data_IF_148121555503
#
_entry.id   IF_148121555503
#
_cell.length_a   1.000
_cell.length_b   1.000
_cell.length_c   1.000
_cell.angle_alpha   90.00
_cell.angle_beta   90.00
_cell.angle_gamma   90.00
#
_symmetry.space_group_name_H-M   'P 1'
#
loop_
_entity.id
_entity.type
_entity.pdbx_description
1 polymer ?
#
# COMPACT_ATOMS: atom_id res chain seq x y z
N UNK A 1 15.40 13.84 74.27
CA UNK A 1 15.13 12.41 73.52
C UNK A 1 15.47 12.54 72.34
N UNK A 2 16.30 12.61 71.51
CA UNK A 2 16.18 11.74 69.48
C UNK A 2 17.71 11.41 69.51
N UNK A 3 17.71 9.82 69.27
CA UNK A 3 18.82 9.12 69.19
C UNK A 3 18.95 8.93 67.76
N UNK A 4 20.07 9.72 66.71
CA UNK A 4 20.72 9.69 65.57
C UNK A 4 21.71 8.11 65.22
N UNK A 5 21.37 6.69 64.85
CA UNK A 5 22.02 6.32 63.97
C UNK A 5 22.54 6.42 62.60
N UNK A 6 24.11 5.92 63.11
CA UNK A 6 25.22 6.01 61.91
C UNK A 6 24.87 4.67 61.59
N UNK A 7 24.67 4.14 59.86
CA UNK A 7 25.18 3.15 59.48
C UNK A 7 25.42 3.50 57.67
N UNK A 8 26.22 3.47 57.01
CA UNK A 8 27.53 2.15 56.52
C UNK A 8 27.12 1.41 55.66
N UNK A 9 27.66 1.91 54.53
CA UNK A 9 27.56 0.81 53.37
C UNK A 9 29.16 0.26 53.19
N UNK A 10 29.25 -0.62 53.23
CA UNK A 10 30.51 -1.65 52.94
C UNK A 10 30.41 -1.77 51.58
N UNK A 11 31.24 -1.98 50.03
CA UNK A 11 32.02 -2.07 49.29
C UNK A 11 32.36 -4.00 49.52
N UNK A 12 31.44 -4.52 48.67
CA UNK A 12 32.03 -6.11 48.33
C UNK A 12 31.48 -6.67 46.88
N UNK A 13 32.72 -6.62 46.87
CA UNK A 13 33.00 -6.87 45.44
C UNK A 13 33.60 -8.24 45.43
N UNK A 14 33.53 -9.23 44.65
CA UNK A 14 33.58 -10.91 45.10
C UNK A 14 33.23 -11.57 43.55
N UNK A 15 33.14 -12.09 42.86
CA UNK A 15 33.22 -12.26 41.32
C UNK A 15 33.55 -14.06 41.84
N UNK A 16 32.11 -14.89 41.28
CA UNK A 16 32.59 -16.50 40.40
C UNK A 16 31.10 -16.60 39.81
N UNK A 17 31.20 -16.97 38.55
CA UNK A 17 30.47 -17.10 37.41
C UNK A 17 29.80 -18.47 37.32
N UNK A 18 28.37 -18.48 37.09
CA UNK A 18 27.98 -19.11 36.13
C UNK A 18 26.66 -18.55 35.54
N UNK A 19 26.38 -17.13 34.77
CA UNK A 19 25.26 -17.08 34.71
C UNK A 19 24.83 -17.86 32.75
N UNK A 20 23.82 -19.04 32.89
CA UNK A 20 23.62 -19.54 31.64
C UNK A 20 23.49 -18.42 30.47
N UNK A 21 24.28 -18.50 29.08
CA UNK A 21 24.20 -17.23 28.47
C UNK A 21 22.94 -17.07 27.65
N UNK A 22 23.11 -16.11 27.78
CA UNK A 22 21.53 -15.73 26.91
C UNK A 22 21.30 -16.14 25.46
N UNK A 23 20.96 -17.47 25.55
CA UNK A 23 20.56 -17.96 23.84
C UNK A 23 20.93 -16.65 22.71
N UNK A 24 21.78 -16.22 21.75
CA UNK A 24 21.69 -15.50 21.31
C UNK A 24 20.06 -15.74 20.53
N UNK A 25 19.39 -14.65 20.84
CA UNK A 25 18.16 -14.11 20.21
C UNK A 25 18.99 -13.55 18.91
N UNK A 26 19.01 -14.45 17.75
CA UNK A 26 19.43 -13.83 16.21
C UNK A 26 18.61 -12.90 15.86
N UNK A 27 19.73 -11.58 16.16
CA UNK A 27 19.04 -10.31 15.81
C UNK A 27 17.75 -10.69 14.09
N UNK A 28 17.08 -10.54 14.40
CA UNK A 28 15.87 -10.76 12.64
C UNK A 28 15.99 -9.35 12.64
N UNK A 29 17.11 -8.88 11.85
CA UNK A 29 16.80 -7.73 10.66
C UNK A 29 16.02 -7.39 9.61
N UNK A 30 14.44 -8.28 9.87
CA UNK A 30 13.47 -8.25 8.94
C UNK A 30 12.53 -7.74 9.53
N UNK A 31 11.63 -7.08 9.03
CA UNK A 31 9.95 -6.63 9.59
C UNK A 31 9.00 -7.82 9.64
N UNK A 32 8.51 -7.69 11.21
CA UNK A 32 7.68 -8.75 11.54
C UNK A 32 6.34 -9.17 10.53
N UNK A 33 5.28 -10.05 11.10
CA UNK A 33 4.27 -9.81 10.53
C UNK A 33 3.60 -8.85 10.53
N UNK A 34 3.61 -8.44 11.88
CA UNK A 34 2.33 -6.86 12.35
C UNK A 34 2.85 -5.74 11.78
N UNK A 35 4.20 -5.98 12.07
CA UNK A 35 4.95 -4.88 11.35
C UNK A 35 4.46 -4.58 9.77
N UNK A 36 4.52 -5.49 8.90
CA UNK A 36 4.41 -5.43 7.39
C UNK A 36 2.89 -5.32 7.34
N UNK A 37 1.80 -5.60 8.48
CA UNK A 37 0.74 -5.53 7.99
C UNK A 37 0.14 -4.43 8.17
N UNK A 38 0.79 -3.44 8.73
CA UNK A 38 0.65 -1.98 8.46
C UNK A 38 0.63 -0.81 7.94
N UNK A 39 1.74 -1.98 6.80
CA UNK A 39 2.29 -1.37 5.87
C UNK A 39 1.28 -0.39 4.95
N UNK A 40 1.14 0.70 3.75
CA UNK A 40 0.40 1.49 3.23
C UNK A 40 0.15 0.13 1.56
N UNK A 41 0.72 -0.47 1.25
CA UNK A 41 0.77 -1.29 0.36
C UNK A 41 0.00 -2.77 0.93
N UNK A 42 0.20 -3.52 2.17
CA UNK A 42 -0.64 -4.51 2.52
C UNK A 42 -1.64 -3.79 2.72
N UNK A 43 -1.72 -3.08 3.46
CA UNK A 43 -3.75 -3.15 3.84
C UNK A 43 -4.51 -2.62 2.37
N UNK A 44 -4.03 -2.28 1.15
CA UNK A 44 -4.31 -1.86 0.30
C UNK A 44 -4.45 -0.48 0.09
N UNK A 45 -3.61 0.41 0.25
CA UNK A 45 -3.96 1.84 -0.51
C UNK A 45 -3.07 2.31 -1.58
N UNK A 46 -3.42 3.06 -1.70
CA UNK A 46 -2.87 3.36 -3.53
C UNK A 46 -3.15 4.96 -3.05
N UNK A 47 -2.09 6.15 -3.76
CA UNK A 47 -2.51 7.46 -4.13
C UNK A 47 -3.44 7.87 -5.35
N UNK A 48 -4.53 8.25 -4.45
CA UNK A 48 -5.50 8.44 -5.43
C UNK A 48 -5.90 9.80 -6.58
N UNK A 49 -4.55 10.93 -5.51
CA UNK A 49 -4.16 11.78 -6.16
C UNK A 49 -3.74 11.50 -7.50
N UNK A 50 -2.53 10.77 -7.41
CA UNK A 50 -1.90 9.76 -8.66
C UNK A 50 -2.96 9.04 -9.57
N UNK A 51 -3.90 8.18 -8.52
CA UNK A 51 -4.87 7.88 -9.77
C UNK A 51 -5.63 8.43 -10.25
N UNK A 52 -6.39 9.73 -9.90
CA UNK A 52 -7.17 10.88 -10.33
C UNK A 52 -6.26 11.14 -11.87
N UNK A 53 -4.93 11.66 -11.87
CA UNK A 53 -4.21 12.03 -12.69
C UNK A 53 -3.49 11.24 -13.75
N UNK A 54 -3.69 9.79 -13.28
CA UNK A 54 -3.69 8.54 -14.32
C UNK A 54 -4.60 8.49 -15.36
N UNK A 55 -5.79 8.56 -14.88
CA UNK A 55 -6.89 8.92 -15.02
C UNK A 55 -7.49 9.89 -16.37
N UNK A 56 -6.86 11.14 -15.74
CA UNK A 56 -6.82 12.05 -16.62
C UNK A 56 -5.89 12.27 -18.03
N UNK A 57 -5.13 11.39 -17.73
CA UNK A 57 -3.68 11.37 -18.51
C UNK A 57 -3.88 10.58 -19.77
N UNK A 58 -4.30 9.25 -19.42
CA UNK A 58 -4.37 8.23 -20.00
C UNK A 58 -5.48 8.12 -21.43
N UNK A 59 -4.78 7.86 -22.37
CA UNK A 59 -4.88 7.76 -23.92
C UNK A 59 -5.99 6.38 -24.32
N UNK A 60 -5.47 5.38 -23.21
CA UNK A 60 -6.14 4.10 -23.48
C UNK A 60 -6.34 2.96 -22.30
N UNK A 61 -7.06 1.96 -22.20
CA UNK A 61 -6.82 1.04 -21.30
C UNK A 61 -6.08 0.56 -20.60
N UNK A 62 -5.24 0.28 -21.88
CA UNK A 62 -3.51 -0.30 -21.39
C UNK A 62 -2.72 0.44 -20.45
N UNK A 63 -3.13 1.87 -21.20
CA UNK A 63 -2.33 2.68 -20.51
C UNK A 63 -2.84 3.33 -18.75
N UNK A 64 -3.86 3.21 -18.79
CA UNK A 64 -4.47 3.54 -17.20
C UNK A 64 -4.01 2.62 -16.76
N UNK A 65 -4.53 0.97 -17.12
CA UNK A 65 -4.09 -0.12 -16.08
C UNK A 65 -2.52 0.21 -15.99
N UNK A 66 -1.50 0.37 -16.45
CA UNK A 66 -0.05 0.42 -16.80
C UNK A 66 0.03 1.39 -15.69
N UNK A 67 -0.58 2.65 -15.52
CA UNK A 67 -0.38 3.61 -14.72
C UNK A 67 -0.70 3.70 -13.44
N UNK A 68 -1.85 2.69 -13.30
CA UNK A 68 -2.25 2.63 -12.18
C UNK A 68 -1.05 1.21 -11.21
N UNK A 69 -0.90 0.24 -11.77
CA UNK A 69 -0.36 -0.62 -11.19
C UNK A 69 1.52 0.01 -11.26
N UNK A 70 1.85 0.99 -11.79
CA UNK A 70 3.25 1.92 -11.25
C UNK A 70 2.77 2.61 -10.21
N UNK A 71 1.77 2.50 -9.76
CA UNK A 71 1.48 3.83 -8.73
C UNK A 71 1.05 2.86 -7.57
N UNK A 72 0.32 1.76 -7.75
CA UNK A 72 0.08 0.96 -6.73
C UNK A 72 1.26 0.05 -6.22
N UNK A 73 1.50 0.14 -4.92
CA UNK A 73 2.37 -0.55 -3.71
C UNK A 73 2.42 -1.67 -3.29
N UNK A 74 0.96 -2.56 -3.50
CA UNK A 74 0.59 -3.73 -3.18
C UNK A 74 1.25 -4.86 -3.30
N UNK A 75 0.90 -5.85 -3.24
CA UNK A 75 1.54 -7.24 -4.03
C UNK A 75 0.96 -7.87 -5.41
N UNK A 76 -0.53 -7.73 -5.34
CA UNK A 76 -1.24 -8.10 -6.56
C UNK A 76 -1.29 -6.79 -7.19
N UNK A 77 -1.41 -7.47 -8.45
CA UNK A 77 -1.85 -6.35 -9.81
C UNK A 77 -3.49 -6.27 -9.63
N UNK A 78 -3.25 -5.28 -9.78
CA UNK A 78 -4.45 -3.90 -9.80
C UNK A 78 -5.42 -4.26 -10.84
N UNK A 79 -6.65 -5.15 -11.16
CA UNK A 79 -7.63 -5.15 -12.46
C UNK A 79 -8.06 -4.24 -12.24
N UNK A 80 -8.78 -3.60 -13.32
CA UNK A 80 -9.73 -2.84 -13.34
C UNK A 80 -11.51 -3.94 -14.29
N UNK A 81 -12.68 -3.45 -14.07
CA UNK A 81 -13.91 -3.49 -14.68
C UNK A 81 -14.69 -2.15 -15.16
N UNK A 82 -15.07 -2.30 -16.11
CA UNK A 82 -15.74 -0.75 -16.59
C UNK A 82 -17.45 -1.57 -16.61
N UNK A 83 -18.29 -0.80 -16.28
CA UNK A 83 -19.76 -1.66 -16.85
C UNK A 83 -20.57 -0.12 -16.23
N UNK A 84 -22.27 0.03 -16.99
CA UNK A 84 -22.82 0.78 -17.21
C UNK A 84 -24.16 -0.28 -16.33
N UNK A 85 -24.76 0.82 -15.24
CA UNK A 85 -25.39 0.93 -14.37
C UNK A 85 -26.49 1.77 -13.61
N UNK A 86 -27.74 1.06 -13.85
CA UNK A 86 -28.55 2.66 -13.45
C UNK A 86 -28.47 3.84 -14.22
N UNK A 87 -27.74 4.18 -15.70
CA UNK A 87 -26.95 5.49 -16.45
C UNK A 87 -25.82 5.83 -16.15
N UNK A 88 -25.11 5.14 -15.43
CA UNK A 88 -24.24 5.78 -15.04
C UNK A 88 -23.00 4.76 -15.23
N UNK A 89 -21.79 5.36 -15.82
CA UNK A 89 -20.35 4.50 -16.42
C UNK A 89 -19.82 4.31 -14.75
N UNK A 90 -19.03 3.37 -14.64
CA UNK A 90 -18.62 3.23 -13.63
C UNK A 90 -17.41 2.21 -13.82
N UNK A 91 -15.65 2.37 -13.23
CA UNK A 91 -15.39 1.76 -13.97
C UNK A 91 -14.53 1.33 -11.96
N UNK A 92 -14.67 0.35 -11.81
CA UNK A 92 -14.07 -0.42 -10.25
C UNK A 92 -12.52 -0.57 -10.61
N UNK A 93 -11.60 -0.28 -9.65
CA UNK A 93 -10.30 -1.51 -9.41
C UNK A 93 -9.78 -2.52 -7.84
N UNK A 94 -9.83 -3.25 -8.85
CA UNK A 94 -9.85 -4.16 -7.66
C UNK A 94 -8.13 -5.08 -7.70
N UNK A 95 -7.87 -4.98 -6.70
CA UNK A 95 -6.27 -5.80 -6.15
C UNK A 95 -6.83 -7.71 -6.64
N UNK A 96 -6.24 -8.02 -7.24
CA UNK A 96 -5.96 -9.61 -7.29
C UNK A 96 -5.73 -10.04 -6.10
N UNK A 97 -6.08 -10.77 -5.11
CA UNK A 97 -5.77 -10.81 -3.84
C UNK A 97 -4.76 -12.38 -3.87
N UNK A 98 -5.42 -13.46 -4.76
CA UNK A 98 -5.37 -14.55 -4.89
C UNK A 98 -4.41 -14.78 -5.93
N UNK A 99 -4.00 -13.95 -6.48
CA UNK A 99 -3.08 -13.98 -7.93
C UNK A 99 -3.47 -14.93 -9.22
N UNK A 100 -4.82 -14.82 -9.01
CA UNK A 100 -5.48 -16.14 -10.44
C UNK A 100 -5.65 -15.44 -11.82
N UNK A 101 -5.81 -13.88 -11.39
CA UNK A 101 -6.23 -13.21 -12.99
C UNK A 101 -7.22 -12.95 -13.17
N UNK A 102 -8.14 -13.21 -12.53
CA UNK A 102 -9.46 -12.95 -12.46
C UNK A 102 -10.66 -11.99 -11.69
N UNK A 103 -10.97 -10.88 -12.10
CA UNK A 103 -11.62 -10.06 -11.11
C UNK A 103 -12.69 -10.48 -10.35
N UNK A 104 -12.78 -11.29 -9.00
CA UNK A 104 -13.76 -12.01 -8.36
C UNK A 104 -14.30 -10.93 -7.34
N UNK A 105 -15.60 -10.68 -7.46
CA UNK A 105 -15.75 -9.67 -6.27
C UNK A 105 -16.51 -10.66 -4.71
N UNK A 106 -15.44 -10.04 -3.59
CA UNK A 106 -15.52 -11.00 -2.30
C UNK A 106 -14.36 -11.77 -2.50
N UNK A 107 -13.29 -12.22 -3.08
CA UNK A 107 -12.22 -12.65 -3.03
C UNK A 107 -10.79 -11.57 -3.09
N UNK A 108 -11.12 -10.48 -4.07
CA UNK A 108 -10.53 -8.89 -4.57
C UNK A 108 -10.56 -8.22 -3.54
N UNK A 109 -9.99 -7.33 -3.57
CA UNK A 109 -10.34 -6.23 -2.71
C UNK A 109 -10.63 -4.89 -3.52
N UNK A 110 -11.19 -4.45 -3.17
CA UNK A 110 -12.12 -3.32 -4.37
C UNK A 110 -10.95 -1.96 -3.69
N UNK A 111 -10.66 -1.06 -4.47
CA UNK A 111 -9.87 -0.26 -3.73
C UNK A 111 -9.99 1.22 -4.19
N UNK A 112 -10.77 0.97 -5.35
CA UNK A 112 -11.68 2.70 -5.89
C UNK A 112 -12.76 2.40 -6.63
N UNK A 113 -13.47 3.19 -6.97
CA UNK A 113 -13.93 3.19 -8.47
C UNK A 113 -14.46 5.06 -8.91
N UNK A 114 -14.54 4.47 -10.21
CA UNK A 114 -14.56 6.13 -10.82
C UNK A 114 -16.25 5.99 -11.40
N UNK A 115 -16.81 7.07 -11.25
CA UNK A 115 -18.30 6.81 -11.79
C UNK A 115 -18.75 7.97 -12.16
N UNK A 116 -18.95 8.06 -13.89
CA UNK A 116 -18.97 9.16 -14.64
C UNK A 116 -20.70 9.05 -14.45
N UNK A 117 -21.62 10.41 -14.71
CA UNK A 117 -22.83 10.93 -14.61
C UNK A 117 -22.81 11.76 -14.62
N UNK A 118 -24.10 11.78 -15.91
CA UNK A 118 -24.16 13.26 -16.78
C UNK A 118 -23.32 13.82 -17.11
N UNK A 119 -22.00 13.04 -17.31
CA UNK A 119 -20.39 13.87 -17.86
C UNK A 119 -19.54 14.75 -16.57
N UNK A 120 -20.26 14.29 -15.56
CA UNK A 120 -19.40 14.56 -14.62
C UNK A 120 -18.88 12.89 -13.86
N UNK A 121 -17.04 13.21 -13.72
CA UNK A 121 -16.81 12.41 -13.51
C UNK A 121 -16.60 12.44 -11.20
N UNK A 122 -16.46 11.47 -10.65
CA UNK A 122 -16.41 11.46 -9.14
C UNK A 122 -15.49 9.94 -9.42
N UNK A 123 -13.94 10.26 -8.28
CA UNK A 123 -13.36 9.45 -7.89
C UNK A 123 -13.56 9.12 -6.06
N UNK A 124 -13.58 7.93 -6.09
CA UNK A 124 -14.20 7.71 -4.82
C UNK A 124 -13.12 6.16 -4.33
N UNK A 125 -12.34 6.34 -3.46
CA UNK A 125 -11.54 5.60 -2.80
C UNK A 125 -12.73 4.53 -1.91
N UNK A 126 -12.51 3.29 -1.96
CA UNK A 126 -12.94 1.86 -1.11
C UNK A 126 -11.78 1.22 -0.40
N UNK A 127 -12.59 0.50 0.68
CA UNK A 127 -11.31 -0.33 1.19
C UNK A 127 -10.92 0.57 2.19
N UNK A 128 -9.50 0.43 2.28
CA UNK A 128 -8.93 1.04 3.21
C UNK A 128 -8.86 2.86 2.72
N UNK A 129 -9.11 3.25 0.93
CA UNK A 129 -8.81 4.40 0.56
C UNK A 129 -10.27 5.45 0.66
N UNK A 130 -11.14 4.42 1.57
CA UNK A 130 -12.61 5.39 1.70
C UNK A 130 -12.89 6.89 2.21
N UNK A 131 -11.72 7.44 3.09
CA UNK A 131 -11.48 8.54 3.54
C UNK A 131 -11.44 9.63 2.57
N UNK A 132 -11.05 8.78 1.25
CA UNK A 132 -10.75 10.18 -0.20
C UNK A 132 -12.23 9.97 -0.53
N UNK A 133 -12.67 10.74 -1.23
CA UNK A 133 -13.45 11.46 -2.35
C UNK A 133 -13.18 12.67 -3.21
N UNK A 134 -12.69 12.82 -4.73
CA UNK A 134 -13.07 13.89 -5.55
C UNK A 134 -13.00 13.68 -6.96
N UNK A 135 -13.96 14.43 -6.84
CA UNK A 135 -13.68 14.73 -8.71
C UNK A 135 -14.83 16.03 -9.10
N UNK A 136 -13.97 16.98 -9.65
CA UNK A 136 -14.91 18.19 -10.51
C UNK A 136 -14.27 18.02 -12.00
N UNK A 137 -15.27 18.15 -13.08
CA UNK A 137 -15.11 17.80 -14.71
C UNK A 137 -13.95 17.73 -15.39
N UNK A 138 -13.67 16.96 -16.01
CA UNK A 138 -13.19 16.52 -17.05
C UNK A 138 -12.39 15.48 -17.57
N UNK A 139 -13.11 14.59 -18.31
CA UNK A 139 -12.38 13.86 -19.36
C UNK A 139 -13.56 12.42 -19.46
N UNK A 140 -14.31 12.34 -20.72
CA UNK A 140 -15.37 11.07 -20.61
C UNK A 140 -14.61 10.24 -21.67
N UNK A 141 -13.34 10.31 -22.05
CA UNK A 141 -12.43 9.36 -22.84
C UNK A 141 -12.19 8.38 -23.01
N UNK A 142 -12.25 7.89 -21.52
CA UNK A 142 -11.47 6.13 -20.85
C UNK A 142 -13.19 6.06 -20.81
N UNK A 143 -13.99 6.70 -20.18
CA UNK A 143 -15.59 5.85 -20.25
C UNK A 143 -15.87 5.42 -21.66
N UNK A 144 -15.84 6.59 -22.68
CA UNK A 144 -16.07 6.48 -24.03
C UNK A 144 -15.48 5.01 -24.45
N UNK A 145 -14.24 5.20 -24.36
CA UNK A 145 -12.86 3.96 -24.98
C UNK A 145 -13.85 2.70 -24.25
N UNK A 146 -13.57 2.88 -22.62
CA UNK A 146 -13.70 1.73 -22.30
C UNK A 146 -15.30 0.75 -22.75
N UNK A 147 -16.02 1.85 -22.80
CA UNK A 147 -17.69 0.95 -22.78
C UNK A 147 -17.88 0.72 -24.30
N UNK A 148 -17.31 1.49 -25.25
CA UNK A 148 -17.20 1.03 -27.08
C UNK A 148 -16.18 -0.25 -27.19
N UNK A 149 -14.62 -0.67 -26.60
CA UNK A 149 -14.51 -1.48 -26.71
C UNK A 149 -14.96 -2.67 -26.14
N UNK A 150 -16.04 -2.64 -25.11
CA UNK A 150 -17.03 -3.63 -24.59
C UNK A 150 -17.91 -4.09 -25.53
N UNK A 151 -18.21 -3.06 -26.70
CA UNK A 151 -18.98 -3.46 -27.49
C UNK A 151 -19.19 -4.48 -28.59
N UNK A 152 -17.63 -4.06 -28.57
CA UNK A 152 -17.02 -4.93 -29.66
C UNK A 152 -17.02 -6.33 -29.54
N UNK A 153 -16.77 -7.20 -27.98
CA UNK A 153 -16.53 -8.35 -27.68
C UNK A 153 -18.00 -8.74 -27.29
N UNK A 154 -19.03 -8.30 -27.27
CA UNK A 154 -20.03 -9.31 -27.32
C UNK A 154 -20.97 -9.58 -25.58
N UNK A 155 -20.59 -8.20 -24.76
CA UNK A 155 -21.41 -7.90 -23.72
C UNK A 155 -21.06 -6.69 -22.74
N UNK A 156 -22.22 -5.90 -21.92
CA UNK A 156 -22.00 -5.07 -21.24
C UNK A 156 -20.95 -4.83 -20.35
N UNK A 157 -19.97 -4.12 -20.80
CA UNK A 157 -18.59 -3.86 -20.01
C UNK A 157 -17.17 -4.53 -20.96
N UNK A 158 -16.27 -3.39 -19.68
CA UNK A 158 -14.62 -3.96 -20.25
C UNK A 158 -14.58 -4.81 -18.72
N UNK A 159 -13.49 -5.57 -19.06
CA UNK A 159 -12.79 -6.10 -17.64
C UNK A 159 -11.27 -6.47 -17.84
N UNK A 160 -10.17 -6.44 -17.13
CA UNK A 160 -8.96 -6.83 -17.49
C UNK A 160 -9.02 -8.11 -18.17
N UNK A 161 -8.80 -8.48 -19.07
CA UNK A 161 -8.18 -9.69 -19.59
C UNK A 161 -7.37 -11.00 -18.60
N UNK A 162 -7.42 -11.56 -18.04
CA UNK A 162 -6.40 -12.75 -17.96
C UNK A 162 -4.95 -13.24 -18.11
N UNK A 163 -5.31 -13.01 -19.96
CA UNK A 163 -4.06 -13.00 -20.40
C UNK A 163 -2.95 -11.94 -20.71
N UNK A 164 -3.56 -11.03 -20.14
CA UNK A 164 -2.71 -9.78 -20.22
C UNK A 164 -2.26 -9.61 -19.10
N UNK A 165 -2.16 -10.00 -18.16
CA UNK A 165 -2.04 -10.17 -16.49
C UNK A 165 -0.31 -10.56 -16.26
N UNK A 166 0.30 -11.77 -17.31
CA UNK A 166 1.60 -11.78 -17.05
C UNK A 166 2.37 -10.39 -17.55
N UNK A 167 1.75 -9.83 -18.77
CA UNK A 167 2.38 -8.99 -19.43
C UNK A 167 2.65 -7.43 -18.79
N UNK A 168 1.30 -6.98 -18.03
CA UNK A 168 1.17 -6.42 -16.61
C UNK A 168 2.21 -6.75 -15.28
N UNK A 169 2.49 -7.78 -14.94
CA UNK A 169 3.38 -8.30 -13.76
C UNK A 169 4.74 -7.82 -14.32
N UNK A 170 5.13 -8.35 -15.71
CA UNK A 170 6.38 -8.10 -16.22
C UNK A 170 6.62 -6.81 -16.74
N UNK A 171 5.70 -5.67 -16.84
CA UNK A 171 5.60 -4.09 -16.74
C UNK A 171 6.20 -3.71 -15.41
N UNK A 172 5.27 -4.16 -14.21
CA UNK A 172 5.48 -3.91 -13.18
C UNK A 172 6.73 -3.65 -12.48
N UNK A 173 7.16 -5.24 -12.66
CA UNK A 173 8.44 -5.56 -11.79
C UNK A 173 9.19 -4.68 -12.56
N UNK A 174 9.56 -4.52 -14.24
CA UNK A 174 10.48 -3.82 -14.58
C UNK A 174 10.48 -2.09 -14.14
N UNK A 175 9.31 -1.61 -13.92
CA UNK A 175 8.44 -0.18 -13.59
C UNK A 175 9.68 -0.18 -11.84
N UNK A 176 9.71 -1.34 -10.97
CA UNK A 176 9.75 -1.40 -9.35
C UNK A 176 11.10 -1.24 -9.52
N UNK A 177 11.87 -1.81 -10.69
CA UNK A 177 13.19 -2.15 -10.81
C UNK A 177 13.73 -0.56 -11.52
N UNK A 178 13.41 0.40 -11.47
CA UNK A 178 13.51 1.52 -12.14
C UNK A 178 13.56 2.34 -11.40
N UNK A 179 14.98 3.56 -11.75
CA UNK A 179 14.82 5.19 -10.64
C UNK A 179 13.76 5.51 -11.16
N UNK A 180 12.76 5.62 -11.65
CA UNK A 180 11.42 6.40 -11.63
C UNK A 180 10.82 6.11 -10.90
N UNK A 181 10.64 4.51 -10.45
CA UNK A 181 10.18 4.08 -8.83
C UNK A 181 10.79 4.65 -7.82
N UNK A 182 11.94 3.81 -7.66
CA UNK A 182 12.90 4.24 -6.35
C UNK A 182 13.54 5.67 -5.80
N UNK A 183 13.51 6.21 -6.94
CA UNK A 183 13.53 7.56 -7.18
C UNK A 183 15.25 8.43 -7.44
N UNK A 184 15.04 9.03 -8.66
CA UNK A 184 15.80 9.91 -9.03
C UNK A 184 16.16 11.82 -8.36
N UNK A 185 16.59 12.40 -8.84
CA UNK A 185 16.65 13.88 -9.02
C UNK A 185 14.86 14.41 -9.35
N UNK A 186 14.60 14.43 -8.11
CA UNK A 186 13.17 14.67 -8.43
C UNK A 186 12.35 13.87 -7.66
N UNK A 187 12.28 12.93 -7.08
CA UNK A 187 11.64 11.83 -6.30
C UNK A 187 11.14 10.77 -6.72
N UNK A 188 10.71 9.55 -6.63
CA UNK A 188 9.99 8.74 -7.39
C UNK A 188 9.22 8.63 -7.34
N UNK A 189 8.27 7.55 -8.02
CA UNK A 189 7.08 7.17 -7.37
C UNK A 189 6.49 6.90 -5.85
N UNK A 190 7.89 5.73 -5.40
CA UNK A 190 7.72 5.74 -3.73
C UNK A 190 7.38 6.75 -3.02
N UNK A 191 8.31 8.02 -3.29
CA UNK A 191 8.25 9.62 -3.13
C UNK A 191 6.78 10.35 -2.93
N UNK A 192 6.44 10.01 -4.11
CA UNK A 192 5.45 10.76 -4.29
C UNK A 192 4.30 10.15 -3.75
N UNK A 193 4.31 8.70 -3.08
CA UNK A 193 3.26 8.01 -2.25
C UNK A 193 3.49 8.31 -1.09
N UNK A 194 4.77 8.42 -0.71
CA UNK A 194 4.63 8.59 0.85
C UNK A 194 4.64 10.01 0.94
N UNK A 195 4.79 10.85 0.08
CA UNK A 195 4.20 12.15 0.23
C UNK A 195 2.55 12.51 0.49
N UNK A 196 2.41 11.85 -0.50
CA UNK A 196 0.46 11.60 -0.16
C UNK A 196 -0.02 10.87 1.44
N UNK A 197 0.71 9.76 1.28
CA UNK A 197 -0.03 9.29 2.83
C UNK A 197 0.34 9.87 3.83
N UNK A 198 1.27 10.40 3.71
CA UNK A 198 1.91 11.65 5.19
C UNK A 198 1.01 13.22 5.14
N UNK A 199 0.46 13.55 3.74
CA UNK A 199 -0.46 14.53 3.55
C UNK A 199 -2.25 14.17 3.73
N UNK A 200 -2.27 12.75 3.69
CA UNK A 200 -3.78 12.43 4.25
C UNK A 200 -3.98 11.74 5.51
N UNK A 201 -2.87 11.39 6.12
CA UNK A 201 -2.54 10.97 7.70
C UNK A 201 -2.58 12.10 8.65
N UNK A 202 -2.61 13.37 7.81
CA UNK A 202 -2.65 14.65 8.54
C UNK A 202 -3.59 15.56 8.61
N UNK A 203 -4.08 15.54 6.92
CA UNK A 203 -5.20 16.47 6.68
C UNK A 203 -6.85 15.40 6.80
N UNK A 204 -6.66 14.11 6.78
CA UNK A 204 -7.96 13.48 7.07
C UNK A 204 -7.47 12.27 8.35
N UNK A 205 -7.11 12.89 9.93
CA UNK A 205 -6.18 11.94 10.45
C UNK A 205 -7.26 10.67 11.27
N UNK A 206 -8.35 11.19 11.30
CA UNK A 206 -9.70 10.28 11.92
C UNK A 206 -10.31 9.24 10.92
N UNK A 207 -10.53 9.88 10.07
CA UNK A 207 -11.21 8.90 8.46
C UNK A 207 -9.88 7.88 7.86
N UNK A 208 -8.85 8.95 7.75
CA UNK A 208 -7.73 7.88 7.57
C UNK A 208 -7.44 6.58 8.26
N UNK A 209 -6.94 6.98 9.35
CA UNK A 209 -6.76 5.90 10.56
C UNK A 209 -8.10 4.60 10.21
N UNK A 210 -8.84 5.10 10.54
CA UNK A 210 -10.50 4.56 10.91
C UNK A 210 -9.97 3.51 9.01
N UNK A 211 -9.98 4.07 8.16
CA UNK A 211 -9.88 3.41 6.87
C UNK A 211 -9.05 2.21 7.01
N UNK A 212 -7.97 2.22 7.51
CA UNK A 212 -6.57 1.49 7.55
C UNK A 212 -7.36 -0.13 7.91
N UNK A 213 -8.22 0.37 9.68
CA UNK A 213 -8.43 -0.33 10.69
C UNK A 213 -9.55 -1.51 10.37
N UNK A 214 -10.40 -0.79 9.57
CA UNK A 214 -11.75 -1.73 8.76
C UNK A 214 -11.09 -2.28 7.40
N UNK A 215 -10.45 -2.87 7.28
CA UNK A 215 -10.30 -3.20 6.18
C UNK A 215 -11.52 -4.84 5.43
N UNK A 216 -11.78 -4.58 4.34
CA UNK A 216 -12.43 -6.01 3.47
C UNK A 216 -12.52 -6.97 3.97
N UNK A 217 -13.43 -7.99 3.79
CA UNK A 217 -13.10 -9.72 4.86
C UNK A 217 -11.80 -10.31 3.54
N UNK A 218 -12.34 -9.74 2.44
CA UNK A 218 -10.94 -10.49 1.45
C UNK A 218 -9.54 -9.93 2.03
N UNK A 219 -9.30 -8.77 2.12
CA UNK A 219 -7.85 -8.27 2.69
C UNK A 219 -7.56 -8.75 4.25
N UNK A 220 -8.34 -8.90 5.26
CA UNK A 220 -7.91 -9.21 6.02
C UNK A 220 -7.78 -10.83 6.26
N UNK A 221 -9.01 -11.85 5.66
CA UNK A 221 -7.91 -13.06 4.84
C UNK A 221 -6.93 -12.82 4.41
N UNK A 222 -6.56 -12.19 3.55
CA UNK A 222 -5.20 -12.22 2.38
C UNK A 222 -3.73 -12.08 4.08
N UNK A 223 -3.80 -11.27 4.27
CA UNK A 223 -3.41 -10.37 5.52
C UNK A 223 -2.85 -11.88 6.54
N UNK A 224 -4.28 -12.26 7.01
CA UNK A 224 -4.37 -13.92 7.46
C UNK A 224 -3.23 -14.52 7.17
N UNK A 225 -3.78 -15.26 6.19
CA UNK A 225 -2.89 -15.94 4.74
C UNK A 225 -1.49 -15.52 5.23
N UNK A 226 -1.07 -14.11 4.65
CA UNK A 226 0.33 -13.65 4.90
C UNK A 226 0.95 -14.20 6.01
N UNK A 227 0.26 -13.97 7.03
CA UNK A 227 1.16 -13.72 8.63
C UNK A 227 1.55 -15.44 8.71
N UNK A 228 0.25 -16.18 8.44
CA UNK A 228 0.06 -17.72 9.18
C UNK A 228 1.17 -18.48 8.24
N UNK A 229 1.19 -18.14 6.91
CA UNK A 229 1.98 -18.81 5.87
C UNK A 229 3.46 -18.31 5.83
N UNK A 230 4.04 -17.13 6.63
CA UNK A 230 5.03 -16.44 6.38
C UNK A 230 5.84 -15.53 4.80
N UNK A 231 4.53 -15.67 4.23
CA UNK A 231 4.59 -15.33 2.72
C UNK A 231 4.98 -13.88 2.88
N UNK A 232 4.51 -13.05 3.95
CA UNK A 232 4.93 -11.40 4.12
C UNK A 232 6.71 -11.25 3.53
N UNK A 233 6.82 -12.12 4.44
CA UNK A 233 8.66 -11.89 4.54
C UNK A 233 9.23 -11.74 2.43
N UNK A 234 8.32 -12.48 1.56
CA UNK A 234 8.35 -12.08 0.40
C UNK A 234 8.17 -10.95 -0.10
N UNK A 235 6.81 -10.54 0.61
CA UNK A 235 6.17 -8.91 0.30
C UNK A 235 7.22 -8.00 -0.26
N UNK A 236 6.47 -7.37 -1.98
CA UNK A 236 7.33 -6.33 -2.42
C UNK A 236 6.62 -5.03 -2.40
N UNK A 237 5.31 -5.07 -1.25
CA UNK A 237 4.68 -3.66 -0.68
C UNK A 237 5.38 -3.05 -0.25
N UNK A 238 5.73 -1.80 -0.93
CA UNK A 238 6.16 -0.21 -0.84
C UNK A 238 6.42 0.00 0.67
N UNK A 239 7.88 -0.03 0.48
CA UNK A 239 9.04 0.37 2.21
C UNK A 239 7.70 1.25 3.13
N UNK A 240 8.45 0.84 4.10
CA UNK A 240 8.12 1.75 5.21
C UNK A 240 9.45 1.87 6.38
N UNK A 241 9.88 3.21 5.83
CA UNK A 241 10.60 3.88 6.67
C UNK A 241 9.89 3.95 8.23
N UNK A 242 10.00 3.14 8.56
CA UNK A 242 9.86 2.95 10.61
C UNK A 242 10.19 1.12 10.91
N UNK A 243 11.01 0.94 10.53
CA UNK A 243 11.14 -0.53 11.36
C UNK A 243 13.38 -0.66 11.75
N UNK A 244 13.38 -0.57 13.12
CA UNK A 244 14.60 -0.54 13.29
C UNK A 244 15.36 0.20 13.30
N UNK A 245 15.88 1.35 14.23
CA UNK A 245 16.70 1.78 15.20
C UNK A 245 16.70 1.77 16.78
N UNK A 246 16.49 0.69 16.96
CA UNK A 246 16.79 0.74 18.50
C UNK A 246 18.69 0.85 18.83
N UNK A 247 18.62 2.17 18.95
CA UNK A 247 20.12 2.98 19.33
C UNK A 247 19.47 3.49 20.60
N UNK A 248 20.34 3.39 21.88
CA UNK A 248 19.69 4.27 22.60
C UNK A 248 20.85 6.16 22.44
N UNK A 249 20.16 7.29 22.61
CA UNK A 249 20.23 8.33 23.43
C UNK A 249 19.36 8.54 23.83
N UNK A 250 19.43 9.29 24.92
CA UNK A 250 18.74 10.56 25.60
C UNK A 250 18.53 11.43 24.55
N UNK A 251 17.53 12.35 24.99
CA UNK A 251 17.55 13.68 24.11
C UNK A 251 16.16 13.74 22.90
N UNK A 252 15.15 14.52 23.27
CA UNK A 252 14.30 14.93 22.29
C UNK A 252 14.61 15.30 20.90
N UNK A 253 13.56 15.89 20.18
CA UNK A 253 13.31 16.51 19.11
C UNK A 253 11.78 15.52 18.12
N UNK A 254 10.78 16.37 18.54
CA UNK A 254 10.26 16.53 16.93
C UNK A 254 10.65 16.88 15.82
N UNK A 255 10.27 15.58 14.97
CA UNK A 255 10.78 15.87 13.32
C UNK A 255 10.12 14.95 12.34
N UNK A 256 9.42 15.29 11.29
CA UNK A 256 9.11 14.36 10.70
C UNK A 256 10.61 14.16 9.66
N UNK A 257 10.75 13.27 8.79
CA UNK A 257 11.77 13.13 8.05
C UNK A 257 12.32 11.47 7.95
N UNK A 258 11.86 10.87 7.23
CA UNK A 258 11.61 9.87 6.93
C UNK A 258 12.30 8.98 5.51
N UNK A 259 13.79 8.71 5.85
CA UNK A 259 14.54 8.37 4.78
C UNK A 259 14.30 6.80 4.49
N UNK A 260 14.18 6.60 3.03
CA UNK A 260 13.92 5.13 2.86
C UNK A 260 15.12 4.42 2.64
N UNK A 261 14.79 3.09 3.02
CA UNK A 261 15.32 1.49 2.46
C UNK A 261 15.00 0.69 1.36
N UNK A 262 15.36 0.57 1.08
CA UNK A 262 15.31 -0.29 -0.69
C UNK A 262 15.54 -2.04 0.04
N UNK A 263 14.79 -2.55 0.30
CA UNK A 263 14.54 -3.91 0.58
C UNK A 263 14.68 -4.76 -0.23
N UNK A 264 16.25 -5.11 -1.23
CA UNK A 264 16.04 -6.04 -2.56
C UNK A 264 16.83 -6.10 -3.53
N UNK A 265 18.41 -6.08 -3.39
CA UNK A 265 19.24 -7.09 -4.74
C UNK A 265 20.06 -7.44 -4.07
N UNK A 266 19.97 -8.80 -3.17
CA UNK A 266 21.27 -9.15 -3.16
C UNK A 266 21.50 -10.04 -4.33
N UNK A 267 23.09 -9.49 -4.58
CA UNK A 267 24.14 -10.70 -5.83
C UNK A 267 23.80 -11.42 -4.80
#
# INVERSE_FOLDING_TARGET
MVKRKRMGMSLILGSSMMVAGPVIAGCSTGVSADEWATTEGAIGRINMEAVQEAFEKSQSVEEFEKRLNEIYEGDGIVLIRAKEEGGKRIIEAFEDLDKNGDLEPGKDDLLFAITNENGSNELRGRGANRHYSAFGGGGSFLFTYLIFSSMTRGGYGYYTPRSRVPQMETNRTSYRNSTNYSGGQGGGQVGKNSQYYSKQSSANRSSYANAGRQLSPARQSYIGNQKSTGAFKSSKTGVRSSFGKSGWRSGGAKGAGGGQVIIGNLR
#
